data_IF_605761396162
#
_entry.id   IF_605761396162
#
_cell.length_a   1.000
_cell.length_b   1.000
_cell.length_c   1.000
_cell.angle_alpha   90.00
_cell.angle_beta   90.00
_cell.angle_gamma   90.00
#
_symmetry.space_group_name_H-M   'P 1'
#
loop_
_entity.id
_entity.type
_entity.pdbx_description
1 polymer ?
#
# COMPACT_ATOMS: atom_id res chain seq x y z
N UNK A 1 -6.59 15.85 -21.18
CA UNK A 1 -4.98 15.60 -20.53
C UNK A 1 -4.98 14.37 -20.58
N UNK A 2 -3.82 13.94 -20.40
CA UNK A 2 -3.54 11.98 -20.16
C UNK A 2 -2.37 12.49 -19.23
N UNK A 3 -3.01 11.94 -17.82
CA UNK A 3 -2.06 12.10 -16.71
C UNK A 3 -1.18 10.59 -16.64
N UNK A 4 0.00 10.98 -16.73
CA UNK A 4 1.06 9.45 -16.98
C UNK A 4 1.46 9.37 -15.35
N UNK A 5 0.93 8.35 -14.71
CA UNK A 5 0.82 7.77 -13.44
C UNK A 5 2.18 6.93 -13.17
N UNK A 6 3.38 7.24 -13.21
CA UNK A 6 4.18 6.14 -12.96
C UNK A 6 4.96 5.34 -11.77
N UNK A 7 4.33 6.31 -10.53
CA UNK A 7 4.37 5.89 -9.09
C UNK A 7 3.20 6.23 -8.40
N UNK A 8 2.83 5.57 -7.90
CA UNK A 8 1.55 5.56 -6.34
C UNK A 8 2.56 5.59 -5.16
N UNK A 9 2.43 6.95 -4.35
CA UNK A 9 3.13 6.98 -3.15
C UNK A 9 1.99 6.78 -2.22
N UNK A 10 1.92 6.35 -1.25
CA UNK A 10 1.34 5.72 -0.03
C UNK A 10 2.17 6.55 1.25
N UNK A 11 1.56 7.32 2.36
CA UNK A 11 1.65 7.59 3.73
C UNK A 11 1.73 6.93 4.54
N UNK A 12 2.57 6.48 5.73
CA UNK A 12 1.80 6.23 7.09
C UNK A 12 0.59 6.75 7.89
N UNK A 13 -0.18 5.88 8.36
CA UNK A 13 -1.32 6.21 9.22
C UNK A 13 -0.74 6.29 10.37
N UNK A 14 -0.80 7.75 11.04
CA UNK A 14 -0.90 7.87 12.17
C UNK A 14 -2.05 9.78 12.37
N UNK A 15 -2.23 9.66 13.83
CA UNK A 15 -3.15 10.61 14.13
C UNK A 15 -1.95 11.90 14.37
N UNK A 16 -0.89 11.94 14.85
CA UNK A 16 -0.10 12.59 14.79
C UNK A 16 0.70 13.06 13.31
N UNK A 17 0.45 14.29 12.68
CA UNK A 17 1.03 15.09 11.63
C UNK A 17 1.98 14.46 11.37
N UNK A 18 3.20 15.14 12.45
CA UNK A 18 4.97 15.30 12.26
C UNK A 18 4.97 13.64 12.21
N UNK A 19 4.25 12.82 12.39
CA UNK A 19 4.54 11.20 12.61
C UNK A 19 4.62 10.88 11.10
N UNK A 20 3.10 11.16 10.01
CA UNK A 20 3.20 10.94 9.02
C UNK A 20 3.87 11.15 8.05
N UNK A 21 4.58 12.66 8.10
CA UNK A 21 5.89 13.49 7.87
C UNK A 21 7.56 12.64 7.95
N UNK A 22 7.54 12.46 8.64
CA UNK A 22 8.41 11.57 9.11
C UNK A 22 8.80 10.27 8.56
N UNK A 23 7.89 9.67 8.18
CA UNK A 23 7.45 8.32 8.18
C UNK A 23 7.97 7.80 6.64
N UNK A 24 8.74 6.81 6.58
CA UNK A 24 9.08 6.01 4.86
C UNK A 24 7.54 6.38 4.44
N UNK A 25 8.04 6.90 2.79
CA UNK A 25 6.73 6.68 2.32
C UNK A 25 6.64 4.96 1.36
N UNK A 26 5.58 4.33 1.32
CA UNK A 26 5.45 2.98 0.43
C UNK A 26 5.39 3.78 -1.15
N UNK A 27 6.30 2.83 -2.05
CA UNK A 27 5.88 3.28 -3.39
C UNK A 27 5.32 2.14 -4.59
N UNK A 28 4.46 2.27 -4.44
CA UNK A 28 4.24 1.38 -5.82
C UNK A 28 4.51 1.76 -7.45
N UNK A 29 4.47 0.71 -8.32
CA UNK A 29 4.97 1.09 -9.92
C UNK A 29 3.84 0.88 -10.11
N UNK A 30 3.24 1.34 -11.07
CA UNK A 30 2.24 1.41 -12.09
C UNK A 30 2.37 0.43 -13.02
N UNK A 31 3.60 0.99 -14.07
CA UNK A 31 4.36 0.40 -15.51
C UNK A 31 5.41 -1.03 -14.68
N UNK A 32 4.85 -1.89 -15.24
CA UNK A 32 5.48 -3.04 -14.70
C UNK A 32 7.19 -2.90 -15.62
N UNK A 33 7.03 -2.76 -16.46
CA UNK A 33 8.26 -2.55 -17.60
C UNK A 33 9.38 -2.07 -16.50
N UNK A 34 9.30 -0.67 -15.88
CA UNK A 34 9.62 -0.17 -15.27
C UNK A 34 10.33 -0.42 -14.35
N UNK A 35 9.24 -1.68 -13.47
CA UNK A 35 9.50 -1.54 -12.23
C UNK A 35 10.59 -3.38 -12.65
N UNK A 36 10.96 -3.27 -14.05
CA UNK A 36 11.74 -4.43 -14.61
C UNK A 36 13.40 -3.76 -14.51
N UNK A 37 13.22 -2.13 -15.21
CA UNK A 37 14.70 -1.69 -15.31
C UNK A 37 15.13 -1.35 -14.20
N UNK A 38 14.35 -0.75 -13.19
CA UNK A 38 15.11 -0.04 -11.97
C UNK A 38 15.29 -1.11 -11.16
N UNK A 39 15.78 -2.31 -11.57
CA UNK A 39 16.41 -3.20 -10.85
C UNK A 39 15.89 -3.87 -9.24
N UNK A 40 14.52 -4.11 -9.33
CA UNK A 40 13.77 -4.13 -8.36
C UNK A 40 13.97 -5.58 -8.25
N UNK A 41 14.84 -6.36 -8.57
CA UNK A 41 14.99 -8.06 -7.88
C UNK A 41 13.79 -8.11 -6.92
N UNK A 42 12.82 -8.53 -7.11
CA UNK A 42 11.69 -9.06 -5.67
C UNK A 42 11.98 -10.11 -5.13
N UNK A 43 12.52 -10.03 -4.77
CA UNK A 43 12.66 -11.35 -3.34
C UNK A 43 11.55 -11.60 -2.59
N UNK A 44 10.60 -12.33 -3.29
CA UNK A 44 9.17 -12.89 -2.62
C UNK A 44 8.19 -12.16 -3.71
N UNK A 45 8.34 -12.77 -5.42
CA UNK A 45 7.33 -12.52 -6.23
C UNK A 45 5.77 -11.93 -6.41
N UNK A 46 5.40 -13.18 -5.89
CA UNK A 46 4.02 -13.18 -5.51
C UNK A 46 3.44 -11.90 -4.65
N UNK A 47 3.82 -12.10 -3.60
CA UNK A 47 2.53 -10.86 -2.82
C UNK A 47 3.23 -9.69 -2.40
N UNK A 48 4.58 -9.34 -3.29
CA UNK A 48 4.37 -7.86 -3.60
C UNK A 48 3.66 -7.86 -5.02
N UNK A 49 3.78 -8.59 -6.14
CA UNK A 49 3.07 -8.25 -7.28
C UNK A 49 1.67 -7.85 -6.82
N UNK A 50 0.63 -8.93 -6.37
CA UNK A 50 -0.51 -8.57 -5.39
C UNK A 50 -0.82 -7.66 -4.81
N UNK A 51 0.05 -7.02 -3.73
CA UNK A 51 0.12 -6.07 -3.10
C UNK A 51 0.26 -4.66 -4.23
N UNK A 52 1.17 -5.00 -5.04
CA UNK A 52 1.05 -3.41 -6.56
C UNK A 52 -0.03 -3.49 -7.11
N UNK A 53 -0.81 -4.74 -7.32
CA UNK A 53 -1.90 -5.04 -8.71
C UNK A 53 -3.31 -4.28 -7.32
N UNK A 54 -3.42 -4.23 -6.13
CA UNK A 54 -4.37 -3.92 -5.06
C UNK A 54 -3.92 -2.50 -4.48
N UNK A 55 -2.98 -1.91 -4.95
CA UNK A 55 -2.50 -0.73 -4.65
C UNK A 55 -2.78 0.33 -6.08
N UNK A 56 -2.56 -0.49 -7.17
CA UNK A 56 -3.34 0.70 -8.62
C UNK A 56 -4.54 0.27 -7.83
N UNK A 57 -5.07 -0.39 -8.03
CA UNK A 57 -6.91 -0.77 -8.25
C UNK A 57 -7.60 0.34 -7.08
N UNK A 58 -6.70 0.36 -5.52
CA UNK A 58 -7.51 1.19 -4.69
C UNK A 58 -7.46 2.48 -4.98
N UNK A 59 -6.01 3.00 -5.48
CA UNK A 59 -5.99 4.44 -6.51
C UNK A 59 -6.91 4.51 -7.31
N UNK A 60 -7.62 3.96 -8.54
CA UNK A 60 -8.96 4.09 -9.28
C UNK A 60 -9.71 4.08 -8.58
N UNK A 61 -10.33 3.49 -7.61
CA UNK A 61 -11.26 4.18 -6.88
C UNK A 61 -11.09 5.17 -5.66
N UNK A 62 -10.37 5.85 -5.42
CA UNK A 62 -9.98 7.07 -4.89
C UNK A 62 -9.92 7.78 -5.63
N UNK A 63 -9.89 7.77 -7.32
CA UNK A 63 -9.94 8.83 -8.50
C UNK A 63 -11.41 8.87 -8.70
N UNK A 64 -12.05 7.60 -8.36
CA UNK A 64 -13.77 8.33 -8.37
C UNK A 64 -14.74 8.70 -7.19
N UNK A 65 -13.69 8.39 -5.98
CA UNK A 65 -14.04 8.88 -4.70
C UNK A 65 -12.92 9.69 -4.12
N UNK A 66 -12.72 10.53 -4.27
CA UNK A 66 -11.15 11.86 -3.82
C UNK A 66 -11.14 11.58 -2.58
N UNK A 67 -12.11 12.07 -1.84
CA UNK A 67 -12.37 11.81 -0.38
C UNK A 67 -12.01 10.68 0.51
N UNK A 68 -11.62 9.38 -0.20
CA UNK A 68 -10.87 8.35 0.07
C UNK A 68 -9.50 8.43 0.06
N UNK A 69 -8.93 8.36 1.27
CA UNK A 69 -7.10 8.66 1.73
C UNK A 69 -6.88 7.17 1.97
N UNK A 70 -5.62 6.79 1.12
CA UNK A 70 -5.28 5.78 1.37
C UNK A 70 -3.94 5.51 1.85
N UNK A 71 -3.66 4.79 2.56
CA UNK A 71 -2.42 4.69 3.84
C UNK A 71 -1.93 3.30 4.01
N UNK A 72 -0.78 3.01 4.38
CA UNK A 72 -0.08 1.95 5.03
C UNK A 72 -0.12 2.14 6.81
N UNK A 73 0.42 0.67 7.70
CA UNK A 73 0.65 1.14 9.04
C UNK A 73 1.41 -0.05 9.21
N UNK A 74 2.12 0.34 10.16
CA UNK A 74 3.33 -0.28 10.53
C UNK A 74 4.00 0.02 11.62
N UNK A 75 4.29 -0.53 13.18
CA UNK A 75 4.58 -1.09 14.09
C UNK A 75 5.29 -1.27 14.56
N UNK A 76 5.96 -0.90 15.89
CA UNK A 76 8.13 -1.04 15.73
C UNK A 76 7.94 -2.53 16.20
N UNK A 77 6.62 -3.60 16.37
CA UNK A 77 6.97 -4.96 16.43
C UNK A 77 6.90 -5.54 15.22
N UNK A 78 7.25 -4.71 13.91
CA UNK A 78 6.48 -5.26 12.70
C UNK A 78 5.44 -5.82 12.25
N UNK A 79 4.41 -5.31 13.07
CA UNK A 79 3.17 -5.64 12.43
C UNK A 79 2.96 -4.61 11.75
N UNK A 80 2.23 -4.93 10.12
CA UNK A 80 1.73 -4.34 9.42
C UNK A 80 0.17 -4.70 8.87
N UNK A 81 -0.08 -3.55 8.29
CA UNK A 81 -1.85 -3.51 7.78
C UNK A 81 -1.38 -2.60 6.32
N UNK A 82 -1.25 -3.69 4.79
CA UNK A 82 -0.90 -3.04 3.91
C UNK A 82 -1.42 -1.80 2.90
N UNK A 83 -3.00 -1.81 3.40
CA UNK A 83 -3.39 -0.82 3.32
C UNK A 83 -4.68 -0.28 3.85
N UNK A 84 -5.15 0.92 4.34
CA UNK A 84 -5.64 1.85 5.10
C UNK A 84 -6.92 2.64 4.29
N UNK A 85 -8.05 2.71 4.17
CA UNK A 85 -8.62 3.24 3.52
C UNK A 85 -9.65 4.12 4.81
N UNK A 86 -9.49 5.58 3.94
CA UNK A 86 -10.14 6.72 5.22
C UNK A 86 -10.70 6.94 4.55
N UNK A 87 -12.01 7.73 4.95
CA UNK A 87 -13.13 8.84 4.17
C UNK A 87 -13.36 10.12 5.66
N UNK A 88 -12.61 11.35 5.18
CA UNK A 88 -13.31 12.54 6.45
C UNK A 88 -12.17 11.77 7.80
N UNK A 89 -12.64 11.69 9.20
CA UNK A 89 -12.47 10.68 10.06
C UNK A 89 -12.18 9.46 10.23
N UNK A 90 -13.10 8.91 9.50
CA UNK A 90 -13.59 7.26 9.95
C UNK A 90 -12.74 6.61 8.93
N UNK A 91 -12.38 5.31 9.19
CA UNK A 91 -11.15 4.19 8.89
C UNK A 91 -11.99 3.38 8.57
N UNK A 92 -12.53 3.32 7.10
CA UNK A 92 -13.50 2.29 6.15
C UNK A 92 -13.17 1.11 5.94
N UNK A 93 -11.97 0.94 5.17
CA UNK A 93 -11.54 -0.44 5.30
C UNK A 93 -10.00 -0.42 5.90
N UNK A 94 -9.95 -1.30 6.07
CA UNK A 94 -8.29 -2.15 6.22
C UNK A 94 -7.97 -3.66 6.03
N UNK A 95 -7.15 -3.32 5.10
CA UNK A 95 -6.57 -4.52 3.54
C UNK A 95 -5.30 -5.25 4.43
N UNK A 96 -5.23 -6.29 4.40
CA UNK A 96 -4.06 -7.39 4.64
C UNK A 96 -4.16 -7.97 3.08
N UNK A 97 -3.11 -7.84 2.55
CA UNK A 97 -2.93 -8.74 0.85
C UNK A 97 -2.39 -9.59 0.99
N UNK A 98 -2.53 -11.33 1.03
CA UNK A 98 -1.58 -12.31 0.92
C UNK A 98 -2.20 -12.89 -0.19
N UNK A 99 -0.96 -13.35 -0.96
CA UNK A 99 -0.89 -14.86 -2.02
C UNK A 99 -1.40 -15.92 -1.41
N UNK A 100 -1.06 -16.20 -0.46
CA UNK A 100 -1.31 -17.70 -0.01
C UNK A 100 -1.94 -17.06 1.71
N UNK A 101 -2.99 -18.41 1.88
CA UNK A 101 -3.67 -18.01 3.30
C UNK A 101 -2.64 -18.62 4.21
N UNK A 102 -2.36 -19.82 3.78
CA UNK A 102 -1.07 -20.34 4.95
C UNK A 102 -0.06 -19.58 5.20
N UNK A 103 0.40 -18.93 4.51
CA UNK A 103 1.42 -17.34 5.11
C UNK A 103 0.76 -16.83 5.55
N UNK A 104 -0.49 -16.48 5.84
CA UNK A 104 -1.35 -15.08 6.36
C UNK A 104 -1.37 -15.88 7.87
N UNK A 105 -2.05 -17.08 8.03
CA UNK A 105 -2.19 -17.60 9.25
C UNK A 105 -0.35 -17.39 10.41
N UNK A 106 0.57 -17.76 9.46
CA UNK A 106 2.11 -17.70 10.27
C UNK A 106 2.09 -15.99 10.68
N UNK A 107 1.79 -15.26 9.70
CA UNK A 107 1.90 -13.41 10.21
C UNK A 107 1.05 -13.22 11.43
N UNK A 108 -0.31 -13.82 11.68
CA UNK A 108 -0.91 -13.56 12.58
C UNK A 108 -0.58 -14.28 14.07
N UNK A 109 0.54 -15.31 14.10
CA UNK A 109 1.16 -15.47 15.52
C UNK A 109 1.91 -15.09 15.86
N UNK A 110 2.69 -14.15 15.44
CA UNK A 110 3.93 -13.24 15.69
C UNK A 110 3.32 -12.03 16.32
#
# INVERSE_FOLDING_TARGET
MEDAYLFIITSKFSYKKKEIERSPKWVYIVDTGLANVLGFKFTKKYGKIIENAVAIELYRRRAINPRIKIYYWKDYYQREVDFILKEGIEVKELIQVCYDTEIYETKKEK
#
